data_IF_829744510637
#
_entry.id   IF_829744510637
#
_cell.length_a   1.000
_cell.length_b   1.000
_cell.length_c   1.000
_cell.angle_alpha   90.00
_cell.angle_beta   90.00
_cell.angle_gamma   90.00
#
_symmetry.space_group_name_H-M   'P 1'
#
loop_
_entity.id
_entity.type
_entity.pdbx_description
1 polymer ?
#
# COMPACT_ATOMS: atom_id res chain seq x y z
N UNK A 1 15.57 -0.87 12.44
CA UNK A 1 14.45 -1.49 12.55
C UNK A 1 13.63 -0.60 11.58
N UNK A 2 12.54 -1.44 10.82
CA UNK A 2 12.01 -0.43 9.80
C UNK A 2 10.44 -0.22 11.04
N UNK A 3 10.17 0.72 10.87
CA UNK A 3 9.07 1.12 11.34
C UNK A 3 7.23 0.69 11.13
N UNK A 4 7.59 0.18 9.91
CA UNK A 4 6.75 0.08 8.70
C UNK A 4 6.06 -1.52 9.70
N UNK A 5 7.55 -2.29 9.85
CA UNK A 5 6.97 -4.21 9.75
C UNK A 5 5.58 -4.23 10.71
N UNK A 6 5.40 -3.42 12.32
CA UNK A 6 4.51 -4.08 12.55
C UNK A 6 3.26 -3.92 11.99
N UNK A 7 3.14 -2.77 11.08
CA UNK A 7 2.04 -2.45 10.25
C UNK A 7 1.76 -3.64 9.51
N UNK A 8 2.49 -3.44 8.68
CA UNK A 8 2.77 -4.80 7.79
C UNK A 8 1.86 -6.36 8.67
N UNK A 9 2.28 -6.85 9.45
CA UNK A 9 1.94 -7.75 10.58
C UNK A 9 0.34 -7.16 10.87
N UNK A 10 -0.16 -6.61 10.92
CA UNK A 10 -1.41 -6.58 10.58
C UNK A 10 -2.29 -6.84 9.52
N UNK A 11 -1.48 -6.61 8.35
CA UNK A 11 -2.69 -7.05 6.97
C UNK A 11 -2.32 -8.45 6.70
N UNK A 12 -3.43 -8.87 6.50
CA UNK A 12 -4.09 -10.36 6.17
C UNK A 12 -2.73 -10.97 5.04
N UNK A 13 -2.15 -10.29 4.30
CA UNK A 13 -1.57 -10.76 2.79
C UNK A 13 -0.05 -10.63 3.53
N UNK A 14 0.15 -9.97 4.61
CA UNK A 14 1.66 -10.13 5.03
C UNK A 14 2.06 -10.53 6.32
N UNK A 15 0.79 -11.00 6.76
CA UNK A 15 1.39 -11.53 8.16
C UNK A 15 1.78 -12.69 8.57
N UNK A 16 1.97 -13.40 7.38
CA UNK A 16 2.97 -14.83 7.57
C UNK A 16 4.15 -14.50 7.12
N UNK A 17 4.46 -13.21 6.72
CA UNK A 17 6.44 -12.96 6.54
C UNK A 17 7.18 -12.81 7.44
N UNK A 18 7.95 -13.44 7.74
CA UNK A 18 9.42 -13.20 9.08
C UNK A 18 9.66 -11.80 9.34
N UNK A 19 10.02 -11.39 10.08
CA UNK A 19 10.86 -9.75 9.92
C UNK A 19 11.72 -9.59 9.11
N UNK A 20 12.87 -11.21 9.17
CA UNK A 20 13.70 -10.98 8.20
C UNK A 20 13.43 -10.86 6.74
N UNK A 21 12.42 -11.20 6.49
CA UNK A 21 12.22 -11.23 4.90
C UNK A 21 11.14 -9.80 4.37
N UNK A 22 10.37 -9.45 5.25
CA UNK A 22 10.04 -7.89 5.19
C UNK A 22 10.82 -7.26 5.15
N UNK A 23 11.91 -6.99 6.04
CA UNK A 23 12.90 -5.92 5.87
C UNK A 23 14.08 -6.04 4.57
N UNK A 24 13.95 -7.76 4.36
CA UNK A 24 14.99 -7.89 2.77
C UNK A 24 14.40 -7.37 1.71
N UNK A 25 12.85 -7.35 1.63
CA UNK A 25 12.46 -6.76 1.04
C UNK A 25 11.88 -5.42 0.70
N UNK A 26 12.08 -4.84 1.84
CA UNK A 26 12.35 -3.24 1.62
C UNK A 26 13.98 -2.58 1.43
N UNK A 27 14.64 -3.63 2.05
CA UNK A 27 16.35 -3.10 1.74
C UNK A 27 16.28 -3.31 0.07
N UNK A 28 15.98 -4.36 -0.70
CA UNK A 28 16.48 -5.01 -1.93
C UNK A 28 15.32 -4.28 -2.50
N UNK A 29 14.72 -3.36 -2.61
CA UNK A 29 13.69 -2.74 -3.03
C UNK A 29 12.28 -3.06 -4.29
N UNK A 30 11.68 -4.72 -3.33
CA UNK A 30 10.67 -5.40 -3.64
C UNK A 30 9.69 -4.58 -2.98
N UNK A 31 9.94 -4.01 -2.12
CA UNK A 31 9.14 -3.03 -1.51
C UNK A 31 9.02 -1.89 -0.91
N UNK A 32 7.95 -1.24 -1.83
CA UNK A 32 7.83 0.21 -1.24
C UNK A 32 7.19 0.64 -0.57
N UNK A 33 7.33 1.57 0.46
CA UNK A 33 6.77 2.31 1.27
C UNK A 33 6.46 3.76 0.64
N UNK A 34 4.91 4.05 0.17
CA UNK A 34 4.36 5.31 0.05
C UNK A 34 3.81 6.06 0.65
N UNK A 35 3.96 7.51 0.75
CA UNK A 35 3.36 7.98 1.86
C UNK A 35 2.32 9.22 0.70
N UNK A 36 0.89 9.43 1.42
CA UNK A 36 -0.09 10.42 0.73
C UNK A 36 -0.62 11.08 1.65
N UNK A 37 -0.92 12.25 1.38
CA UNK A 37 -1.40 13.54 2.05
C UNK A 37 -2.63 13.32 2.12
N UNK A 38 -3.54 14.51 3.02
CA UNK A 38 -5.32 13.89 2.89
C UNK A 38 -5.68 14.75 1.76
N UNK A 39 -7.06 13.89 0.84
CA UNK A 39 -7.31 14.23 -0.13
C UNK A 39 -6.28 14.32 -1.15
N UNK A 40 -5.53 13.29 -1.19
CA UNK A 40 -4.28 13.02 -2.35
C UNK A 40 -5.39 12.37 -3.51
N UNK A 41 -5.20 12.37 -4.88
CA UNK A 41 -5.75 11.06 -5.50
C UNK A 41 -4.47 10.17 -5.50
N UNK A 42 -4.80 9.09 -5.35
CA UNK A 42 -3.15 7.39 -5.29
C UNK A 42 -3.79 7.28 -6.65
N UNK A 43 -4.83 7.25 -7.36
CA UNK A 43 -5.01 6.00 -8.53
C UNK A 43 -6.35 7.14 -9.03
N UNK A 44 -6.48 6.57 -10.73
CA UNK A 44 -7.54 7.27 -11.64
C UNK A 44 -7.62 5.99 -12.13
N UNK A 45 -9.21 5.86 -12.44
CA UNK A 45 -9.81 4.99 -13.03
C UNK A 45 -9.24 4.71 -14.71
N UNK A 46 -9.02 3.80 -14.91
CA UNK A 46 -8.72 3.29 -16.45
C UNK A 46 -6.47 3.59 -16.32
N UNK A 47 -6.18 3.67 -15.37
CA UNK A 47 -4.68 3.83 -15.49
C UNK A 47 -4.53 2.30 -15.29
N UNK A 48 -3.17 1.56 -15.57
CA UNK A 48 -2.53 0.03 -15.66
C UNK A 48 -2.19 0.09 -14.54
N UNK A 49 -2.88 -1.11 -14.22
CA UNK A 49 -2.66 -1.75 -12.25
C UNK A 49 -1.36 -2.22 -13.13
N UNK A 50 -0.40 -1.76 -12.33
CA UNK A 50 0.97 -2.64 -12.57
C UNK A 50 1.40 -3.17 -11.19
N UNK A 51 1.19 -3.02 -10.10
CA UNK A 51 1.17 -2.98 -8.75
C UNK A 51 0.23 -3.53 -8.07
N UNK A 52 0.26 -4.44 -6.60
CA UNK A 52 -0.47 -4.65 -5.28
C UNK A 52 -0.35 -3.07 -4.42
N UNK A 53 -1.00 -2.70 -3.98
CA UNK A 53 -0.61 -1.71 -3.09
C UNK A 53 -1.34 -2.24 -1.76
N UNK A 54 -0.95 -1.88 -0.43
CA UNK A 54 -1.46 -2.30 1.01
C UNK A 54 -1.66 -1.21 1.91
N UNK A 55 -2.78 -0.77 2.12
CA UNK A 55 -3.03 0.22 3.39
C UNK A 55 -2.30 0.31 4.56
N UNK A 56 -1.03 0.16 4.95
CA UNK A 56 -0.71 0.32 5.97
C UNK A 56 -1.05 1.07 7.00
N UNK A 57 -1.49 2.19 6.83
CA UNK A 57 -2.43 3.15 7.84
C UNK A 57 -3.39 3.70 7.17
N UNK A 58 -3.99 4.54 7.81
CA UNK A 58 -4.94 5.57 7.50
C UNK A 58 -6.28 4.82 6.47
N UNK A 59 -7.08 5.66 6.01
CA UNK A 59 -8.26 5.14 5.05
C UNK A 59 -8.04 5.43 3.86
N UNK A 60 -8.54 5.07 2.70
CA UNK A 60 -8.63 5.84 1.25
C UNK A 60 -9.81 5.49 1.30
N UNK A 61 -10.74 6.32 -0.40
CA UNK A 61 -12.01 6.40 -0.52
C UNK A 61 -11.97 6.21 -1.84
N UNK A 62 -12.74 5.10 -2.19
CA UNK A 62 -13.07 4.71 -3.76
C UNK A 62 -13.95 5.51 -4.62
N UNK A 63 -14.07 6.54 -5.21
CA UNK A 63 -15.30 6.70 -6.28
C UNK A 63 -15.17 6.45 -7.46
N UNK A 64 -16.08 5.77 -7.99
CA UNK A 64 -16.26 5.87 -9.37
C UNK A 64 -17.54 6.95 -9.79
N UNK A 65 -16.68 7.42 -11.21
CA UNK A 65 -17.54 8.41 -11.89
C UNK A 65 -17.73 8.21 -12.78
N UNK A 66 -19.33 7.87 -12.54
CA UNK A 66 -20.37 7.03 -14.01
C UNK A 66 -20.76 8.51 -15.18
N UNK A 67 -20.84 7.99 -16.05
CA UNK A 67 -21.69 9.11 -17.29
C UNK A 67 -22.77 10.24 -16.57
N UNK A 68 -23.03 9.78 -15.61
CA UNK A 68 -23.90 10.68 -15.38
C UNK A 68 -23.26 11.81 -14.25
N UNK A 69 -22.47 12.34 -13.79
CA UNK A 69 -21.55 12.35 -12.65
C UNK A 69 -21.81 12.19 -11.86
#
# INVERSE_FOLDING_TARGET
MSKYTELMKKSILLNSLTREEMNRYLSDGSFKISTYGKNKIIHFTGERCAKLEIILAGKVVVERIDQSG
#
